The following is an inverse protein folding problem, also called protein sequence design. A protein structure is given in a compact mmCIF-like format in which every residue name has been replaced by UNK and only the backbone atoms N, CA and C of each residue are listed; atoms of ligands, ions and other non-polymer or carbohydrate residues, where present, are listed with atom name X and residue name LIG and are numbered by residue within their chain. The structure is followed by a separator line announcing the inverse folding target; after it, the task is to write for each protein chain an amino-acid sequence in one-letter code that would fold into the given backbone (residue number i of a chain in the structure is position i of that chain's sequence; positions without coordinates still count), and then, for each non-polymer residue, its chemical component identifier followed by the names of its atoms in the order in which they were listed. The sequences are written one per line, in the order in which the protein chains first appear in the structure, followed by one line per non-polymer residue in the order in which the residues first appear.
data_IF_140597954714
#
_entry.id   IF_140597954714
#
_cell.length_a   1.000
_cell.length_b   1.000
_cell.length_c   1.000
_cell.angle_alpha   90.00
_cell.angle_beta   90.00
_cell.angle_gamma   90.00
#
_symmetry.space_group_name_H-M   'P 1'
#
loop_
_entity.id
_entity.type
_entity.pdbx_description
1 polymer ?
#
# COMPACT_ATOMS: atom_id res chain seq x y z
N UNK A 1 1.36 19.41 -1.70
CA UNK A 1 -0.27 19.35 -0.98
C UNK A 1 -0.04 18.59 -0.30
N UNK A 2 -0.54 18.23 1.16
CA UNK A 2 -0.45 17.39 2.29
C UNK A 2 -1.79 17.33 2.64
N UNK A 3 -1.91 15.72 2.56
CA UNK A 3 -3.29 15.02 2.88
C UNK A 3 -3.70 15.06 4.16
N UNK A 4 -5.23 15.07 5.04
CA UNK A 4 -5.21 15.07 6.55
C UNK A 4 -5.37 13.65 6.45
N UNK A 5 -5.23 13.51 7.47
CA UNK A 5 -5.30 11.79 8.56
C UNK A 5 -7.13 12.12 8.28
N UNK A 6 -7.77 10.93 7.76
CA UNK A 6 -9.13 10.60 8.82
C UNK A 6 -9.41 10.62 10.25
N UNK A 7 -10.24 11.00 10.92
CA UNK A 7 -10.72 11.36 11.90
C UNK A 7 -11.17 9.92 12.85
N UNK A 8 -11.60 9.54 13.68
CA UNK A 8 -12.12 8.92 14.31
C UNK A 8 -13.64 8.28 13.47
N UNK A 9 -14.31 9.39 13.40
CA UNK A 9 -15.19 9.66 12.98
C UNK A 9 -15.48 9.18 11.28
N UNK A 10 -14.73 9.97 10.45
CA UNK A 10 -14.42 9.34 8.88
C UNK A 10 -14.09 7.76 8.71
N UNK A 11 -13.33 7.04 10.12
CA UNK A 11 -12.81 5.61 10.07
C UNK A 11 -13.98 5.06 10.88
N UNK A 12 -15.01 5.67 11.47
CA UNK A 12 -16.48 4.71 11.90
C UNK A 12 -17.47 4.58 10.76
N UNK A 13 -17.26 5.26 10.56
CA UNK A 13 -18.32 5.70 9.11
C UNK A 13 -17.66 4.90 7.62
N UNK A 14 -16.64 4.95 7.26
CA UNK A 14 -15.86 3.85 6.65
C UNK A 14 -16.10 2.28 6.73
N UNK A 15 -15.86 2.20 8.28
CA UNK A 15 -16.48 1.04 8.54
C UNK A 15 -17.90 0.61 8.54
N UNK A 16 -18.66 1.04 8.57
CA UNK A 16 -20.30 1.09 8.73
C UNK A 16 -20.36 0.63 7.02
N UNK A 17 -19.71 1.66 6.56
CA UNK A 17 -19.65 1.38 5.11
C UNK A 17 -19.13 -0.13 3.79
N UNK A 18 -17.81 -0.56 4.70
CA UNK A 18 -17.52 -1.56 4.45
C UNK A 18 -18.27 -2.49 4.98
N UNK A 19 -18.99 -2.55 6.37
CA UNK A 19 -19.62 -4.00 6.49
C UNK A 19 -20.84 -4.33 5.31
N UNK A 20 -21.70 -2.93 5.37
CA UNK A 20 -22.72 -2.72 4.04
C UNK A 20 -22.31 -3.38 3.10
N UNK A 21 -21.19 -2.95 2.62
CA UNK A 21 -20.85 -3.14 1.30
C UNK A 21 -20.11 -4.61 0.89
N UNK A 22 -19.93 -5.86 2.39
CA UNK A 22 -19.15 -6.64 2.27
C UNK A 22 -20.59 -7.60 2.50
N UNK A 23 -21.70 -7.00 3.25
CA UNK A 23 -23.41 -7.83 3.00
C UNK A 23 -23.59 -8.05 1.92
N UNK A 24 -23.51 -7.03 0.61
CA UNK A 24 -24.20 -6.62 -0.33
C UNK A 24 -23.17 -7.74 -1.44
N UNK A 25 -21.96 -7.85 -1.13
CA UNK A 25 -20.90 -9.04 -1.97
C UNK A 25 -20.83 -9.96 -1.20
N UNK A 26 -21.67 -10.53 -0.78
CA UNK A 26 -21.28 -11.99 0.24
C UNK A 26 -21.29 -13.45 -0.44
N UNK A 27 -21.60 -12.91 -1.45
CA UNK A 27 -21.61 -14.36 -2.88
C UNK A 27 -20.47 -13.77 -3.82
N UNK A 28 -19.09 -13.32 -3.84
CA UNK A 28 -18.16 -13.04 -4.49
C UNK A 28 -18.44 -12.52 -5.74
N UNK A 29 -18.97 -11.46 -5.75
CA UNK A 29 -19.04 -10.40 -7.26
C UNK A 29 -20.35 -9.38 -6.84
N UNK A 30 -20.97 -9.60 -5.77
CA UNK A 30 -22.25 -8.43 -5.80
C UNK A 30 -23.55 -9.25 -7.06
N UNK A 31 -24.53 -8.24 -6.34
CA UNK A 31 -26.13 -8.83 -7.24
C UNK A 31 -25.90 -8.90 -8.44
N UNK A 32 -26.83 -9.26 -9.53
CA UNK A 32 -27.12 -9.50 -10.57
C UNK A 32 -27.70 -7.88 -11.29
N UNK A 33 -27.60 -7.70 -12.25
CA UNK A 33 -28.12 -6.28 -12.59
C UNK A 33 -29.93 -6.23 -12.59
N UNK A 34 -30.64 -5.53 -12.42
CA UNK A 34 -32.19 -5.66 -12.88
C UNK A 34 -31.87 -5.31 -14.34
N UNK A 35 -32.58 -6.59 -15.25
CA UNK A 35 -32.94 -6.21 -16.31
C UNK A 35 -33.38 -4.83 -16.94
N UNK A 36 -33.37 -3.87 -17.73
CA UNK A 36 -33.95 -2.96 -18.19
C UNK A 36 -33.30 -1.42 -17.73
N UNK A 37 -32.77 -1.39 -16.91
CA UNK A 37 -32.09 -0.25 -15.74
C UNK A 37 -31.07 0.22 -16.32
N UNK A 38 -31.11 1.34 -16.02
CA UNK A 38 -29.37 1.70 -16.36
C UNK A 38 -28.36 1.24 -15.39
N UNK A 39 -27.26 1.39 -15.30
CA UNK A 39 -26.10 0.24 -14.48
C UNK A 39 -24.96 2.03 -14.08
N UNK A 40 -25.18 3.04 -14.82
CA UNK A 40 -24.28 4.35 -14.16
C UNK A 40 -25.58 5.39 -13.88
N UNK A 41 -25.30 5.61 -12.26
CA UNK A 41 -26.30 6.53 -11.52
C UNK A 41 -25.81 7.82 -12.23
N UNK A 42 -24.23 7.87 -12.30
CA UNK A 42 -23.92 9.43 -12.45
C UNK A 42 -24.52 9.70 -13.79
N UNK A 43 -24.32 9.10 -14.65
CA UNK A 43 -24.97 9.20 -16.23
C UNK A 43 -25.99 9.32 -16.47
N UNK A 44 -26.85 8.55 -15.58
CA UNK A 44 -28.32 8.58 -15.55
C UNK A 44 -28.78 9.96 -15.26
N UNK A 45 -28.19 10.50 -14.05
CA UNK A 45 -28.88 11.86 -12.95
C UNK A 45 -28.47 12.85 -14.22
N UNK A 46 -27.33 12.61 -14.40
CA UNK A 46 -26.79 14.07 -15.33
C UNK A 46 -27.46 14.28 -16.76
N UNK A 47 -27.95 12.79 -17.19
CA UNK A 47 -29.10 12.63 -18.72
C UNK A 47 -29.93 13.48 -18.52
N UNK A 48 -30.52 13.34 -17.29
CA UNK A 48 -32.42 13.48 -16.86
C UNK A 48 -31.72 14.94 -16.07
N UNK A 49 -30.76 15.57 -16.25
CA UNK A 49 -30.85 17.03 -14.94
C UNK A 49 -31.01 17.10 -13.92
N UNK A 50 -31.18 15.97 -13.17
CA UNK A 50 -31.89 15.25 -12.30
C UNK A 50 -31.19 15.04 -11.05
N UNK A 51 -31.48 15.36 -9.40
CA UNK A 51 -31.16 15.06 -8.46
C UNK A 51 -31.04 13.83 -7.96
N UNK A 52 -30.44 13.45 -7.33
CA UNK A 52 -30.78 12.02 -6.42
C UNK A 52 -31.58 12.00 -5.66
N UNK A 53 -33.03 11.24 -5.80
CA UNK A 53 -34.50 10.88 -5.05
C UNK A 53 -34.21 10.14 -4.22
N UNK A 54 -34.51 9.62 -3.17
CA UNK A 54 -34.61 8.50 -2.54
C UNK A 54 -36.06 8.05 -2.90
N UNK A 55 -36.73 8.59 -3.22
CA UNK A 55 -38.55 8.30 -3.20
C UNK A 55 -38.83 8.09 -4.24
N UNK A 56 -37.97 8.11 -5.34
CA UNK A 56 -38.11 7.73 -6.82
C UNK A 56 -37.42 5.95 -7.08
N UNK A 57 -38.75 5.49 -7.12
CA UNK A 57 -38.25 3.74 -7.59
C UNK A 57 -37.04 3.75 -8.87
N UNK A 58 -37.18 4.36 -9.88
CA UNK A 58 -36.05 4.40 -10.77
C UNK A 58 -34.75 4.68 -9.97
N UNK A 59 -34.24 5.90 -9.34
CA UNK A 59 -33.10 6.25 -9.05
C UNK A 59 -32.29 5.00 -7.98
N UNK A 60 -33.58 4.29 -7.23
CA UNK A 60 -33.26 3.27 -6.42
C UNK A 60 -32.46 2.61 -6.94
N UNK A 61 -33.60 1.90 -8.46
CA UNK A 61 -33.01 0.30 -9.33
C UNK A 61 -31.90 1.49 -9.94
N UNK A 62 -31.57 1.99 -10.61
CA UNK A 62 -30.23 2.32 -11.02
C UNK A 62 -29.16 2.47 -10.39
N UNK A 63 -28.76 3.24 -8.68
CA UNK A 63 -28.47 3.18 -7.82
C UNK A 63 -27.98 1.18 -7.20
N UNK A 64 -28.52 0.92 -7.45
CA UNK A 64 -29.03 -1.11 -7.41
C UNK A 64 -27.89 -1.61 -8.44
N UNK A 65 -28.15 -1.53 -9.55
CA UNK A 65 -27.62 -1.65 -10.89
C UNK A 65 -26.15 -1.04 -10.52
N UNK A 66 -25.87 0.30 -10.51
CA UNK A 66 -24.87 0.88 -10.48
C UNK A 66 -24.11 -0.19 -9.53
N UNK A 67 -24.16 -0.59 -8.09
CA UNK A 67 -23.43 -1.36 -6.97
C UNK A 67 -23.09 -2.34 -7.49
N UNK A 68 -24.03 -3.05 -8.29
CA UNK A 68 -23.58 -4.20 -9.07
C UNK A 68 -23.03 -4.57 -9.87
N UNK A 69 -22.88 -3.65 -10.54
CA UNK A 69 -21.26 -3.81 -11.56
C UNK A 69 -20.47 -3.29 -11.03
N UNK A 70 -20.23 -2.03 -10.31
CA UNK A 70 -19.40 -2.33 -9.25
C UNK A 70 -18.39 -3.62 -8.84
N UNK A 71 -19.12 -4.08 -8.21
CA UNK A 71 -18.72 -5.32 -7.54
C UNK A 71 -18.37 -6.61 -8.03
N UNK A 72 -19.09 -6.58 -9.33
CA UNK A 72 -18.93 -7.45 -10.15
C UNK A 72 -17.40 -6.94 -11.35
N UNK A 73 -17.39 -6.09 -11.49
CA UNK A 73 -15.86 -5.47 -11.56
C UNK A 73 -15.03 -5.67 -11.19
N UNK A 74 -15.07 -5.63 -9.94
CA UNK A 74 -13.88 -5.33 -8.31
C UNK A 74 -14.21 -6.00 -7.47
N UNK A 75 -14.62 -7.68 -7.42
CA UNK A 75 -15.16 -7.94 -6.25
C UNK A 75 -14.12 -7.77 -4.68
N UNK A 76 -14.59 -7.50 -3.98
CA UNK A 76 -14.29 -7.06 -2.92
C UNK A 76 -12.93 -5.60 -3.10
N UNK A 77 -13.44 -5.12 -3.55
CA UNK A 77 -12.35 -3.82 -3.77
C UNK A 77 -12.62 -2.72 -2.94
N UNK A 78 -13.50 -2.90 -2.07
CA UNK A 78 -14.37 -2.16 -0.77
C UNK A 78 -12.90 -2.49 0.32
N UNK A 79 -12.96 -3.74 0.65
CA UNK A 79 -12.07 -4.33 1.62
C UNK A 79 -10.89 -3.64 1.42
N UNK A 80 -10.44 -3.80 0.38
CA UNK A 80 -8.88 -3.40 -0.43
C UNK A 80 -8.82 -1.80 -0.23
N UNK A 81 -9.51 -0.91 -0.36
CA UNK A 81 -9.40 0.31 -0.39
C UNK A 81 -9.63 0.78 1.06
N UNK A 82 -11.14 0.92 1.06
CA UNK A 82 -11.74 1.26 2.60
C UNK A 82 -10.73 0.58 3.87
N UNK A 83 -11.18 -0.84 3.96
CA UNK A 83 -10.28 -1.64 4.75
C UNK A 83 -8.81 -1.49 4.71
N UNK A 84 -8.10 -1.50 3.58
CA UNK A 84 -6.79 -1.30 3.50
C UNK A 84 -6.32 0.13 4.55
N UNK A 85 -7.18 1.02 3.91
CA UNK A 85 -6.99 2.51 4.36
C UNK A 85 -7.06 3.17 5.53
N UNK A 86 -8.44 2.27 6.34
CA UNK A 86 -9.09 2.60 7.53
C UNK A 86 -8.10 1.66 8.56
N UNK A 87 -8.46 0.50 8.24
CA UNK A 87 -7.58 -0.76 9.54
C UNK A 87 -6.39 -0.85 9.20
N UNK A 88 -5.88 -0.42 7.93
CA UNK A 88 -4.14 -0.93 8.08
C UNK A 88 -3.27 0.58 7.99
N UNK A 89 -3.69 1.57 6.83
CA UNK A 89 -2.54 2.17 6.50
C UNK A 89 -2.74 3.15 8.35
N UNK A 90 -4.09 3.69 8.26
CA UNK A 90 -4.33 4.59 9.26
C UNK A 90 -4.69 3.91 11.03
N UNK A 91 -4.16 2.75 10.35
CA UNK A 91 -4.22 1.96 12.15
C UNK A 91 -2.68 2.26 12.85
N UNK A 92 -3.04 3.08 13.75
CA UNK A 92 -1.77 3.67 14.67
C UNK A 92 -0.62 1.97 15.43
N UNK A 93 -1.52 1.25 15.66
CA UNK A 93 -0.88 -0.30 16.05
C UNK A 93 0.26 -0.76 14.66
N UNK A 94 -0.27 -0.44 13.07
CA UNK A 94 0.96 -0.72 12.53
C UNK A 94 1.85 0.13 12.27
N UNK A 95 1.99 1.17 12.56
CA UNK A 95 3.07 1.99 12.61
C UNK A 95 3.46 2.09 11.29
N UNK A 96 2.52 2.52 10.16
CA UNK A 96 2.62 2.88 8.88
C UNK A 96 3.04 4.44 8.71
N UNK A 97 1.92 5.28 9.48
CA UNK A 97 1.94 6.48 9.43
C UNK A 97 2.65 6.73 10.39
N UNK A 98 3.05 8.12 10.58
CA UNK A 98 3.71 9.12 12.05
C UNK A 98 2.23 9.50 13.15
N UNK A 99 2.12 9.14 14.45
CA UNK A 99 0.90 9.28 14.77
C UNK A 99 1.24 10.31 15.28
N UNK A 100 1.94 11.80 15.51
CA UNK A 100 1.93 12.75 15.88
C UNK A 100 1.95 13.81 14.66
N UNK A 101 1.42 13.48 13.62
CA UNK A 101 1.15 13.95 12.55
C UNK A 101 -0.34 13.99 12.32
N UNK A 102 -1.21 15.39 12.14
CA UNK A 102 -2.52 15.15 11.74
C UNK A 102 -2.71 15.25 10.44
N UNK A 103 -1.92 14.65 9.43
CA UNK A 103 -1.63 14.95 7.98
C UNK A 103 -1.07 13.31 7.45
N UNK A 104 -1.25 12.56 6.61
CA UNK A 104 -0.76 11.58 6.28
C UNK A 104 1.10 11.72 5.77
N UNK A 105 2.21 11.67 6.33
CA UNK A 105 3.00 11.16 6.29
C UNK A 105 4.06 9.75 7.16
N UNK A 106 4.87 9.05 6.56
CA UNK A 106 5.51 8.32 6.82
C UNK A 106 6.07 7.89 8.58
N UNK A 107 6.10 6.96 8.92
CA UNK A 107 6.47 7.11 10.58
C UNK A 107 8.02 6.97 10.47
N UNK A 108 8.13 7.94 11.81
CA UNK A 108 9.97 8.17 11.44
C UNK A 108 11.14 7.13 11.67
N UNK A 109 10.65 5.79 11.80
CA UNK A 109 11.12 4.55 12.19
C UNK A 109 11.57 3.76 10.66
N UNK A 110 10.14 4.38 9.52
CA UNK A 110 10.13 3.91 8.21
C UNK A 110 11.26 5.07 7.82
N UNK A 111 11.21 5.85 7.53
CA UNK A 111 11.98 6.69 7.05
C UNK A 111 13.83 6.68 7.28
N UNK A 112 13.43 6.72 8.80
CA UNK A 112 15.29 6.07 9.19
C UNK A 112 15.82 4.98 8.38
N UNK A 113 15.05 3.73 8.42
CA UNK A 113 15.10 2.58 7.90
C UNK A 113 15.24 2.71 6.30
N UNK A 114 14.85 3.85 5.65
CA UNK A 114 15.11 3.85 4.16
C UNK A 114 16.18 4.70 4.30
N UNK A 115 16.62 5.77 4.93
CA UNK A 115 17.99 6.59 5.00
C UNK A 115 18.79 5.40 5.37
N UNK A 116 18.89 4.34 6.25
CA UNK A 116 19.68 3.10 6.23
C UNK A 116 20.11 2.69 5.05
N UNK A 117 18.89 1.74 4.87
CA UNK A 117 18.81 1.18 3.21
C UNK A 117 19.60 1.99 2.53
N UNK A 118 19.31 3.28 2.30
CA UNK A 118 19.89 3.99 1.36
C UNK A 118 21.31 4.08 1.49
N UNK A 119 21.87 4.55 2.23
CA UNK A 119 23.66 4.30 2.62
C UNK A 119 24.20 3.28 2.01
N UNK A 120 23.32 2.22 3.23
CA UNK A 120 23.85 0.52 2.75
C UNK A 120 23.93 0.69 1.39
N UNK A 121 23.08 0.49 0.50
CA UNK A 121 23.21 0.25 -1.07
C UNK A 121 23.84 1.49 -0.99
N UNK A 122 24.32 2.49 -1.22
CA UNK A 122 25.70 3.57 -1.80
C UNK A 122 27.22 2.76 -1.12
N UNK A 123 27.46 2.17 0.03
CA UNK A 123 28.41 1.50 0.19
C UNK A 123 29.01 0.65 0.22
N UNK A 124 27.65 -0.25 -0.73
CA UNK A 124 27.87 -1.70 -1.06
C UNK A 124 28.96 -2.41 -1.82
N UNK A 125 29.42 -2.00 -3.36
CA UNK A 125 30.31 -1.75 -3.90
C UNK A 125 31.72 -1.46 -3.27
N UNK A 126 31.86 -0.32 -2.89
CA UNK A 126 33.04 0.25 -2.17
C UNK A 126 33.27 -0.53 -1.36
N UNK A 127 32.87 -0.84 -0.10
CA UNK A 127 32.75 -1.93 0.83
C UNK A 127 33.15 -3.08 0.05
N UNK A 128 32.47 -3.53 -0.79
CA UNK A 128 32.83 -5.19 -1.10
C UNK A 128 34.57 -4.94 -1.76
N UNK A 129 34.70 -3.69 -2.58
CA UNK A 129 36.26 -3.30 -2.69
C UNK A 129 37.20 -3.60 -1.85
N UNK A 130 37.26 -2.29 -0.97
CA UNK A 130 37.62 -2.71 0.32
C UNK A 130 38.55 -3.95 0.45
N UNK A 131 37.16 -4.78 1.11
CA UNK A 131 37.50 -6.02 1.50
C UNK A 131 38.34 -7.21 0.97
N UNK A 132 37.84 -6.75 -0.77
CA UNK A 132 38.37 -7.65 -1.87
C UNK A 132 39.77 -7.19 -1.75
N UNK A 133 40.09 -5.78 -1.73
CA UNK A 133 41.87 -5.85 -1.72
C UNK A 133 42.68 -6.07 -0.37
N UNK A 134 41.92 -6.15 0.60
CA UNK A 134 42.50 -6.44 1.69
C UNK A 134 42.90 -8.10 1.56
N UNK A 135 41.61 -8.30 1.31
CA UNK A 135 41.96 -10.56 1.42
C UNK A 135 42.72 -10.62 0.19
N UNK A 136 43.10 -9.87 -0.75
CA UNK A 136 44.09 -9.97 -1.85
C UNK A 136 45.61 -9.90 -1.04
N UNK A 137 45.51 -8.42 -0.72
CA UNK A 137 46.67 -8.03 0.07
C UNK A 137 47.45 -9.34 1.25
N UNK A 138 46.28 -9.75 1.74
CA UNK A 138 46.83 -10.70 3.35
C UNK A 138 47.46 -12.16 2.45
N UNK A 139 46.61 -12.65 1.22
CA UNK A 139 47.24 -13.58 0.66
C UNK A 139 48.52 -13.61 0.36
N UNK A 140 48.64 -12.34 -0.32
CA UNK A 140 50.48 -11.72 -1.18
C UNK A 140 51.09 -12.05 0.31
N UNK A 141 50.86 -11.06 1.67
CA UNK A 141 51.48 -11.74 2.31
C UNK A 141 52.45 -12.71 2.63
N UNK A 142 50.88 -13.58 2.77
CA UNK A 142 50.82 -15.04 3.28
C UNK A 142 52.32 -15.76 2.24
N UNK A 143 51.75 -15.65 1.41
CA UNK A 143 52.57 -16.49 0.16
C UNK A 143 53.81 -15.86 0.01
N UNK A 144 54.35 -14.86 0.22
CA UNK A 144 55.76 -14.15 0.54
C UNK A 144 56.77 -14.74 1.56
N UNK A 145 55.82 -14.91 3.17
CA UNK A 145 56.50 -15.30 4.23
C UNK A 145 56.79 -16.91 4.18
N UNK A 146 55.98 -17.40 2.86
CA UNK A 146 55.89 -19.08 2.49
C UNK A 146 57.02 -18.79 2.05
N UNK A 147 57.47 -18.02 0.77
CA UNK A 147 58.40 -18.10 -0.19
C UNK A 147 59.55 -17.86 0.45
N UNK A 148 59.54 -16.86 1.41
CA UNK A 148 60.98 -16.41 2.12
C UNK A 148 61.39 -17.80 3.22
N UNK A 149 60.26 -18.30 3.88
CA UNK A 149 60.45 -19.65 4.43
C UNK A 149 61.19 -20.61 3.58
N UNK A 150 60.57 -20.94 2.92
CA UNK A 150 61.05 -22.10 1.63
C UNK A 150 62.87 -21.73 1.23
N UNK A 151 62.85 -20.53 0.87
CA UNK A 151 64.16 -20.36 0.13
C UNK A 151 64.85 -20.12 2.07
N UNK A 152 65.15 -20.51 2.80
CA UNK A 152 65.79 -20.35 3.82
C UNK A 152 66.51 -18.77 4.36
N UNK A 153 65.45 -18.15 3.86
CA UNK A 153 65.91 -16.67 3.99
C UNK A 153 64.92 -16.42 4.93
N UNK A 154 65.39 -16.44 7.05
CA UNK A 154 65.14 -15.92 7.39
C UNK A 154 64.46 -14.07 7.51
N UNK A 155 63.26 -14.19 8.13
CA UNK A 155 62.93 -12.62 8.05
C UNK A 155 63.65 -11.80 8.64
#
# INVERSE_FOLDING_TARGET
MKMAKPSTRDIDAGGELLCLLDTIDERWGGPWPIHGAPQDLGKFLNDKDESFDSDNPKHLQVLYNHLAKLLRTAPNFHGRVLGGMCYVICWDKNQILDPALDHLELHPDILAGLRLLAAKRADFLPQLEREARAAVATAINASADRHLREMGLSP
#
